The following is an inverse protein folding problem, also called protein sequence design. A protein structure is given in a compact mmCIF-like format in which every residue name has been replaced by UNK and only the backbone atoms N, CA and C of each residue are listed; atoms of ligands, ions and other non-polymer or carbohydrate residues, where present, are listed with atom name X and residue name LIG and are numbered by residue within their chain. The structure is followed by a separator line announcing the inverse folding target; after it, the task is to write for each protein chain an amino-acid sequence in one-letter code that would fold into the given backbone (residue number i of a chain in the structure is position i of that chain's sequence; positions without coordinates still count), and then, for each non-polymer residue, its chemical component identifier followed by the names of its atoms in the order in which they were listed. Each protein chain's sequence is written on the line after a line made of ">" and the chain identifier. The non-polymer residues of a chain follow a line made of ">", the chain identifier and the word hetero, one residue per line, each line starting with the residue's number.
data_IF_946216360531
#
_entry.id   IF_946216360531
#
_cell.length_a   1.000
_cell.length_b   1.000
_cell.length_c   1.000
_cell.angle_alpha   90.00
_cell.angle_beta   90.00
_cell.angle_gamma   90.00
#
_symmetry.space_group_name_H-M   'P 1'
#
loop_
_entity.id
_entity.type
_entity.pdbx_description
1 polymer ?
#
# COMPACT_ATOMS: atom_id res chain seq x y z
N UNK A 1 14.78 -22.69 -8.65
CA UNK A 1 14.63 -23.83 -9.16
C UNK A 1 13.81 -24.81 -8.88
N UNK A 2 14.96 -25.24 -8.00
CA UNK A 2 14.78 -26.56 -7.38
C UNK A 2 13.35 -26.79 -6.46
N UNK A 3 12.91 -25.53 -6.00
CA UNK A 3 11.57 -25.61 -5.23
C UNK A 3 10.45 -25.41 -5.88
N UNK A 4 10.82 -25.23 -7.02
CA UNK A 4 9.18 -24.99 -8.02
C UNK A 4 9.51 -26.53 -8.40
N UNK A 5 10.03 -27.13 -9.10
CA UNK A 5 10.44 -28.54 -9.08
C UNK A 5 9.82 -29.27 -8.28
N UNK A 6 10.12 -29.55 -7.14
CA UNK A 6 9.50 -30.16 -5.60
C UNK A 6 8.05 -29.97 -5.27
N UNK A 7 7.67 -28.54 -5.43
CA UNK A 7 6.00 -28.51 -5.53
C UNK A 7 5.19 -28.90 -7.11
N UNK A 8 5.75 -28.67 -7.82
CA UNK A 8 5.47 -29.61 -8.97
C UNK A 8 5.63 -31.15 -8.80
N UNK A 9 6.29 -31.51 -8.43
CA UNK A 9 6.68 -33.22 -8.23
C UNK A 9 5.50 -33.61 -7.02
N UNK A 10 5.15 -32.58 -5.93
CA UNK A 10 4.96 -32.76 -5.19
C UNK A 10 2.71 -32.58 -5.15
N UNK A 11 2.75 -32.02 -6.04
CA UNK A 11 1.29 -32.08 -6.53
C UNK A 11 0.54 -33.08 -7.54
N UNK A 12 2.35 -34.08 -8.09
CA UNK A 12 1.85 -35.14 -8.95
C UNK A 12 1.91 -36.18 -7.89
N UNK A 13 2.44 -36.17 -6.86
CA UNK A 13 2.10 -37.12 -5.73
C UNK A 13 0.95 -37.27 -4.77
N UNK A 14 0.48 -36.33 -4.64
CA UNK A 14 -0.49 -35.76 -3.84
C UNK A 14 -1.75 -35.59 -4.57
N UNK A 15 -1.90 -35.77 -6.39
CA UNK A 15 -2.62 -35.79 -7.33
C UNK A 15 -3.56 -34.61 -7.31
N UNK A 16 -2.77 -33.52 -6.73
CA UNK A 16 -4.09 -32.44 -6.14
C UNK A 16 -2.93 -30.90 -6.61
N UNK A 17 -3.65 -29.65 -6.76
CA UNK A 17 -3.09 -28.55 -6.72
C UNK A 17 -2.92 -27.35 -5.80
N UNK A 18 -3.37 -28.17 -4.72
CA UNK A 18 -2.88 -27.15 -3.55
C UNK A 18 -1.86 -26.94 -3.08
N UNK A 19 -0.52 -28.15 -3.49
CA UNK A 19 1.10 -26.96 -3.05
C UNK A 19 0.83 -26.28 -4.03
N UNK A 20 0.54 -25.84 -5.23
CA UNK A 20 0.97 -24.82 -6.27
C UNK A 20 -0.50 -23.44 -5.56
N UNK A 21 -1.09 -23.70 -5.09
CA UNK A 21 -2.09 -22.92 -3.97
C UNK A 21 -1.10 -22.06 -3.01
N UNK A 22 -0.54 -22.78 -2.53
CA UNK A 22 0.60 -22.43 -1.23
C UNK A 22 1.43 -21.67 -1.87
N UNK A 23 2.17 -22.38 -3.21
CA UNK A 23 3.70 -22.19 -3.32
C UNK A 23 3.73 -21.59 -5.69
N UNK A 24 3.86 -20.36 -5.61
CA UNK A 24 4.29 -19.85 -7.14
C UNK A 24 2.61 -19.22 -7.15
N UNK A 25 1.50 -19.62 -7.40
CA UNK A 25 -0.26 -19.62 -7.87
C UNK A 25 -0.10 -18.30 -7.16
N UNK A 26 0.18 -17.91 -5.23
CA UNK A 26 -0.17 -16.26 -5.41
C UNK A 26 0.36 -15.11 -5.33
N UNK A 27 2.02 -15.62 -6.09
CA UNK A 27 2.21 -14.50 -6.88
C UNK A 27 2.05 -14.30 -8.34
N UNK A 28 0.93 -15.03 -8.66
CA UNK A 28 -0.22 -14.47 -10.05
C UNK A 28 -1.29 -13.82 -10.02
N UNK A 29 -1.62 -14.49 -8.91
CA UNK A 29 -3.30 -13.79 -8.83
C UNK A 29 -3.39 -13.00 -7.47
N UNK A 30 -2.00 -12.47 -6.38
CA UNK A 30 -2.27 -11.66 -5.79
C UNK A 30 -0.84 -10.92 -5.91
N UNK A 31 0.15 -10.93 -6.35
CA UNK A 31 1.41 -9.93 -6.07
C UNK A 31 1.05 -8.75 -6.86
N UNK A 32 0.19 -8.51 -8.02
CA UNK A 32 0.08 -7.32 -9.01
C UNK A 32 -1.02 -6.61 -8.11
N UNK A 33 -1.64 -6.85 -6.98
CA UNK A 33 -2.16 -5.95 -6.42
C UNK A 33 -1.11 -5.45 -5.17
N UNK A 34 -0.88 -6.32 -4.63
CA UNK A 34 0.11 -5.81 -3.56
C UNK A 34 1.37 -4.71 -3.74
N UNK A 35 1.72 -5.14 -5.36
CA UNK A 35 2.25 -3.81 -5.86
C UNK A 35 1.65 -2.65 -6.24
N UNK A 36 0.58 -2.97 -6.28
CA UNK A 36 -0.48 -1.45 -6.90
C UNK A 36 -0.64 -0.81 -5.68
N UNK A 37 -0.89 -1.97 -4.04
CA UNK A 37 -1.33 -1.13 -3.28
C UNK A 37 0.21 -0.10 -2.89
N UNK A 38 0.84 -1.21 -2.49
CA UNK A 38 2.16 -0.15 -2.20
C UNK A 38 2.91 0.93 -3.20
N UNK A 39 2.89 0.88 -4.27
CA UNK A 39 3.16 1.92 -5.17
C UNK A 39 2.10 2.84 -4.95
N UNK A 40 1.12 3.22 -4.43
CA UNK A 40 0.07 3.92 -4.99
C UNK A 40 0.73 4.69 -3.40
N UNK A 41 0.26 3.53 -2.04
CA UNK A 41 0.71 4.69 -0.69
C UNK A 41 2.30 5.09 -0.44
N UNK A 42 2.85 5.10 -0.96
CA UNK A 42 4.31 5.74 -0.65
C UNK A 42 5.12 6.38 -2.25
N UNK A 43 4.72 6.00 -3.41
CA UNK A 43 6.16 6.04 -4.52
C UNK A 43 5.41 7.60 -5.05
N UNK A 44 6.56 8.34 -5.50
CA UNK A 44 6.70 9.91 -5.22
C UNK A 44 6.35 10.48 -4.37
N UNK A 45 6.22 9.96 -3.12
CA UNK A 45 6.38 11.55 -1.79
C UNK A 45 8.25 11.05 -1.39
N UNK A 46 7.81 12.12 -0.70
CA UNK A 46 8.93 12.51 0.28
C UNK A 46 10.16 11.41 0.47
N UNK A 47 11.18 11.41 -0.07
CA UNK A 47 11.76 10.04 0.81
C UNK A 47 12.99 10.78 1.99
N UNK A 48 13.17 9.50 2.24
CA UNK A 48 14.24 9.94 3.99
C UNK A 48 13.59 10.90 5.03
N UNK A 49 12.62 10.74 5.10
CA UNK A 49 12.04 11.99 5.95
C UNK A 49 11.39 10.87 7.16
N UNK A 50 11.34 11.49 8.39
CA UNK A 50 10.56 10.58 9.28
C UNK A 50 9.40 10.95 9.65
N UNK A 51 8.57 12.07 9.17
CA UNK A 51 7.29 12.74 9.33
C UNK A 51 6.20 11.90 8.00
N UNK A 52 5.96 10.52 8.68
CA UNK A 52 4.93 9.65 7.91
C UNK A 52 3.99 10.70 6.90
N UNK A 53 3.68 11.64 7.47
CA UNK A 53 2.30 12.68 6.93
C UNK A 53 3.00 12.87 5.26
N UNK A 54 4.56 12.90 5.23
CA UNK A 54 4.80 13.39 3.96
C UNK A 54 5.58 12.10 3.11
N UNK A 55 5.66 11.34 3.16
CA UNK A 55 6.31 9.87 2.72
C UNK A 55 4.89 8.73 2.58
N UNK A 56 3.55 8.98 3.39
CA UNK A 56 2.77 8.11 2.93
C UNK A 56 1.20 8.89 2.70
N UNK A 57 0.37 8.20 1.80
CA UNK A 57 -1.17 8.01 1.74
C UNK A 57 -1.92 7.05 2.30
N UNK A 58 -3.27 8.15 2.67
CA UNK A 58 -4.11 7.33 3.00
C UNK A 58 -5.29 7.09 1.76
N UNK A 59 -5.55 6.51 1.39
CA UNK A 59 -6.30 6.07 0.25
C UNK A 59 -8.07 5.81 0.85
N UNK A 60 -9.02 6.30 0.05
CA UNK A 60 -10.52 5.94 0.63
C UNK A 60 -10.52 4.55 -0.93
N UNK A 61 -10.69 3.17 -0.10
CA UNK A 61 -10.90 2.27 -1.35
C UNK A 61 -12.59 1.53 -0.75
N UNK A 62 -12.84 0.26 -1.78
CA UNK A 62 -13.64 0.07 -1.67
C UNK A 62 -14.01 -1.04 -0.76
N UNK A 63 -14.67 -1.76 0.10
CA UNK A 63 -15.27 -2.65 0.69
C UNK A 63 -14.26 -3.68 0.43
N UNK A 64 -14.34 -4.34 -0.87
CA UNK A 64 -13.81 -5.00 -0.96
C UNK A 64 -12.30 -5.01 -0.85
N UNK A 65 -11.49 -3.91 -1.19
CA UNK A 65 -10.56 -4.10 -1.16
C UNK A 65 -10.03 -3.73 0.00
N UNK A 66 -11.06 -2.78 1.30
CA UNK A 66 -10.52 -3.02 2.50
C UNK A 66 -10.94 -4.25 3.19
N UNK A 67 -11.95 -5.54 2.86
CA UNK A 67 -11.57 -6.73 3.34
C UNK A 67 -10.59 -7.36 2.68
N UNK A 68 -10.04 -7.61 1.55
CA UNK A 68 -8.94 -8.26 1.67
C UNK A 68 -7.38 -7.20 1.99
N UNK A 69 -7.58 -6.34 1.89
CA UNK A 69 -6.02 -5.32 2.80
C UNK A 69 -6.70 -4.39 4.19
N UNK A 70 -7.13 -5.56 5.17
CA UNK A 70 -7.44 -5.35 6.15
C UNK A 70 -7.60 -4.03 7.17
N UNK A 71 -8.41 -2.85 5.88
CA UNK A 71 -8.19 -1.64 5.79
C UNK A 71 -6.92 -1.01 6.00
N UNK A 72 -6.01 -1.62 5.54
CA UNK A 72 -4.76 -0.80 5.62
C UNK A 72 -4.64 0.11 4.75
N UNK A 73 -5.72 0.20 3.70
CA UNK A 73 -6.19 2.03 3.25
C UNK A 73 -5.84 3.30 4.05
N UNK A 74 -5.89 3.41 5.53
CA UNK A 74 -5.94 3.84 5.91
C UNK A 74 -3.93 3.70 6.64
N UNK A 75 -2.97 4.12 5.80
CA UNK A 75 -1.82 4.01 5.62
C UNK A 75 -0.85 4.94 6.48
N UNK A 76 -1.18 6.55 6.44
CA UNK A 76 -0.66 7.47 7.39
C UNK A 76 -0.57 7.06 8.39
N UNK A 77 -2.06 6.48 8.99
CA UNK A 77 -2.35 5.96 10.35
C UNK A 77 -1.65 4.37 10.75
N UNK A 78 -1.52 3.62 9.91
CA UNK A 78 -0.87 2.72 10.25
C UNK A 78 0.65 3.36 10.85
N UNK A 79 1.22 4.05 9.90
CA UNK A 79 2.29 4.95 10.31
C UNK A 79 3.30 5.39 11.34
N UNK A 80 2.21 6.41 11.51
CA UNK A 80 2.12 7.12 12.61
C UNK A 80 1.76 6.09 14.16
N UNK A 81 0.92 5.35 14.01
CA UNK A 81 0.38 4.55 15.04
C UNK A 81 0.70 2.72 14.65
N UNK A 82 1.79 2.02 14.41
CA UNK A 82 1.53 1.23 13.98
C UNK A 82 1.69 -0.38 15.05
N UNK A 83 1.35 0.64 16.24
CA UNK A 83 0.59 -0.41 17.58
C UNK A 83 -0.82 -0.37 17.07
N UNK A 84 -1.35 0.47 16.49
CA UNK A 84 -3.14 0.38 16.49
C UNK A 84 -3.38 -1.20 15.30
N UNK A 85 -4.19 -1.87 15.98
CA UNK A 85 -4.33 -2.99 15.07
C UNK A 85 -5.43 -2.63 13.87
N UNK A 86 -5.12 -2.93 12.63
CA UNK A 86 -5.86 -3.16 11.94
C UNK A 86 -7.30 -2.69 11.41
N UNK A 87 -8.03 -3.23 11.78
CA UNK A 87 -9.42 -3.25 12.41
C UNK A 87 -10.36 -1.99 13.03
N UNK A 88 -9.00 -1.43 13.83
CA UNK A 88 -9.51 0.05 14.62
C UNK A 88 -8.74 1.25 14.11
N UNK A 89 -8.17 0.56 12.97
CA UNK A 89 -7.44 2.46 12.01
C UNK A 89 -8.63 3.21 11.38
N UNK A 90 -9.81 2.66 10.88
CA UNK A 90 -10.68 3.06 10.91
C UNK A 90 -11.28 4.23 11.65
N UNK A 91 -11.34 3.82 12.95
CA UNK A 91 -11.40 5.01 14.13
C UNK A 91 -10.52 6.07 14.36
N UNK A 92 -9.46 5.57 14.57
CA UNK A 92 -8.38 6.30 14.28
C UNK A 92 -8.13 7.69 13.42
N UNK A 93 -8.16 7.11 12.30
CA UNK A 93 -8.47 7.78 11.08
C UNK A 93 -9.62 8.94 11.53
N UNK A 94 -10.57 8.43 11.92
CA UNK A 94 -11.68 9.74 12.25
C UNK A 94 -11.21 10.37 13.58
N UNK A 95 -10.67 9.82 14.37
CA UNK A 95 -9.65 11.02 15.80
C UNK A 95 -9.05 12.06 15.12
N UNK A 96 -7.79 11.66 14.30
CA UNK A 96 -6.62 12.25 13.99
C UNK A 96 -6.44 12.97 12.28
N UNK A 97 -7.69 12.82 11.42
CA UNK A 97 -7.91 12.89 10.11
C UNK A 97 -7.09 14.37 10.16
N UNK A 98 -7.66 15.23 11.20
CA UNK A 98 -7.84 16.98 10.61
C UNK A 98 -6.41 17.40 10.83
N UNK A 99 -5.79 15.91 11.31
CA UNK A 99 -3.95 16.28 11.90
C UNK A 99 -3.79 15.62 10.33
N UNK A 100 -3.44 15.06 9.66
CA UNK A 100 -3.47 14.35 8.21
C UNK A 100 -3.59 15.05 7.48
N UNK A 101 -2.84 14.98 6.02
CA UNK A 101 -3.08 15.31 4.43
C UNK A 101 -4.15 14.94 4.26
N UNK A 102 -4.70 15.51 3.31
CA UNK A 102 -5.62 15.11 2.79
C UNK A 102 -5.75 13.62 2.57
N UNK A 103 -6.98 12.74 2.30
CA UNK A 103 -6.82 11.68 1.99
C UNK A 103 -7.19 11.57 0.13
N UNK A 104 -6.93 10.85 -0.56
CA UNK A 104 -7.31 9.95 -1.81
C UNK A 104 -8.16 10.02 -1.82
N UNK A 105 -9.71 10.35 -2.64
CA UNK A 105 -10.92 9.45 -2.43
C UNK A 105 -11.39 8.60 -3.32
N UNK A 106 -10.08 7.74 -3.96
CA UNK A 106 -10.26 6.68 -4.71
C UNK A 106 -8.47 5.88 -4.73
N UNK A 107 -8.29 4.63 -5.37
CA UNK A 107 -6.83 4.64 -6.07
C UNK A 107 -6.90 4.79 -7.24
N UNK A 108 -8.08 5.02 -7.76
CA UNK A 108 -7.56 5.86 -9.33
C UNK A 108 -7.12 7.30 -9.36
N UNK A 109 -7.27 8.19 -8.06
CA UNK A 109 -7.27 9.61 -8.23
C UNK A 109 -5.51 9.17 -7.36
N UNK A 110 -4.68 8.44 -6.56
CA UNK A 110 -3.90 8.02 -6.16
C UNK A 110 -2.69 7.87 -7.35
N UNK A 111 -3.61 7.09 -8.45
CA UNK A 111 -2.59 6.78 -9.85
C UNK A 111 -2.91 7.60 -10.69
N UNK A 112 -3.21 8.28 -10.75
CA UNK A 112 -3.22 9.65 -11.66
C UNK A 112 -2.24 10.28 -11.55
N UNK A 113 -2.25 10.63 -9.83
CA UNK A 113 -0.63 11.29 -9.20
C UNK A 113 0.65 10.50 -9.17
N UNK A 114 0.81 9.62 -9.28
CA UNK A 114 1.75 8.59 -9.11
C UNK A 114 2.25 8.40 -10.00
N UNK A 115 1.37 7.68 -11.57
CA UNK A 115 2.34 7.47 -12.82
C UNK A 115 2.83 9.04 -13.22
N UNK A 116 2.33 9.78 -13.52
CA UNK A 116 2.81 10.96 -13.94
C UNK A 116 4.71 11.62 -12.70
N UNK A 117 4.28 10.79 -11.63
CA UNK A 117 5.40 11.51 -10.94
C UNK A 117 6.38 10.50 -10.77
N UNK A 118 6.20 9.30 -11.23
CA UNK A 118 7.33 8.13 -11.28
C UNK A 118 8.03 8.41 -13.05
N UNK A 119 7.03 8.75 -13.79
CA UNK A 119 7.96 9.45 -14.96
C UNK A 119 8.92 10.48 -14.86
N UNK A 120 8.20 11.38 -14.34
CA UNK A 120 8.81 12.67 -14.15
C UNK A 120 11.10 11.84 -13.20
N UNK A 121 9.94 11.62 -11.92
CA UNK A 121 11.01 11.04 -11.17
C UNK A 121 12.15 10.30 -12.25
N UNK A 122 12.00 9.19 -13.44
CA UNK A 122 12.69 8.38 -14.24
C UNK A 122 13.86 9.48 -14.64
N UNK A 123 13.67 10.75 -14.65
CA UNK A 123 14.37 11.80 -14.95
C UNK A 123 14.97 12.94 -14.47
N UNK A 124 14.41 13.09 -13.47
CA UNK A 124 14.99 13.94 -11.92
C UNK A 124 14.54 12.84 -10.78
N UNK A 125 15.47 12.60 -10.58
CA UNK A 125 15.51 11.42 -9.11
C UNK A 125 14.97 12.50 -7.91
N UNK A 126 15.81 14.00 -7.50
CA UNK A 126 15.16 14.74 -6.81
C UNK A 126 13.68 15.42 -6.74
N UNK A 127 12.85 14.95 -7.80
CA UNK A 127 11.24 15.45 -7.62
C UNK A 127 10.57 14.56 -6.86
N UNK A 128 9.69 14.85 -5.94
CA UNK A 128 8.97 14.67 -5.32
C UNK A 128 7.74 15.01 -5.04
N UNK A 129 6.12 14.98 -4.64
CA UNK A 129 4.94 15.57 -4.52
C UNK A 129 5.46 15.74 -3.44
N UNK A 130 4.54 17.04 -3.31
CA UNK A 130 4.38 18.19 -2.00
C UNK A 130 3.44 17.93 -1.15
N UNK A 131 3.39 17.18 -0.32
CA UNK A 131 2.28 17.20 0.82
C UNK A 131 1.73 18.03 1.39
N UNK A 132 0.57 18.83 1.57
CA UNK A 132 0.15 19.83 2.32
C UNK A 132 -0.25 19.23 3.28
N UNK A 133 0.33 19.69 4.43
CA UNK A 133 0.00 19.46 6.05
C UNK A 133 -0.53 20.65 6.33
N UNK A 134 -1.41 20.23 6.82
CA UNK A 134 -2.89 21.20 8.04
C UNK A 134 -1.93 21.76 8.77
N UNK A 135 -2.18 23.43 9.00
CA UNK A 135 -1.87 24.76 9.23
C UNK A 135 -1.23 24.81 10.93
N UNK A 136 -2.08 23.75 11.58
CA UNK A 136 -1.67 23.77 13.24
C UNK A 136 -1.77 21.87 13.45
N UNK A 137 -0.57 21.68 13.57
CA UNK A 137 -0.39 19.78 13.85
C UNK A 137 1.04 19.94 14.77
N UNK A 138 1.29 20.01 15.83
CA UNK A 138 2.42 19.45 16.32
C UNK A 138 2.03 17.68 16.78
N UNK A 139 2.41 16.86 16.18
CA UNK A 139 2.14 15.80 16.26
C UNK A 139 3.62 15.07 16.47
#
# INVERSE_FOLDING_TARGET
>A
MLILAGVVASCVLVRSIEPLMFVGLPSFYGHWLVVTLGITQHAGLAEDVIDHRLNTRTIYMGPLTRWIYWNMNYHVEHHIYPSVPFHSLKKLHVAIKDQLPTPYPSLYRALREVIPTLRRQANDSAYFVKRALPLNTNI
#
